data_IF_845713333407
#
_entry.id   IF_845713333407
#
_cell.length_a   1.000
_cell.length_b   1.000
_cell.length_c   1.000
_cell.angle_alpha   90.00
_cell.angle_beta   90.00
_cell.angle_gamma   90.00
#
_symmetry.space_group_name_H-M   'P 1'
#
loop_
_entity.id
_entity.type
_entity.pdbx_description
1 polymer ?
#
# COMPACT_ATOMS: atom_id res chain seq x y z
N UNK A 1 -4.68 -22.14 -8.38
CA UNK A 1 -3.67 -21.64 -7.73
C UNK A 1 -4.28 -20.64 -6.20
N UNK A 2 -5.34 -19.67 -6.28
CA UNK A 2 -5.96 -18.76 -5.93
C UNK A 2 -6.76 -19.85 -4.19
N UNK A 3 -7.29 -21.04 -4.76
CA UNK A 3 -8.10 -21.85 -3.86
C UNK A 3 -6.90 -22.10 -2.87
N UNK A 4 -5.86 -22.68 -3.97
CA UNK A 4 -5.06 -23.73 -3.09
C UNK A 4 -4.02 -22.64 -2.21
N UNK A 5 -3.76 -21.52 -2.25
CA UNK A 5 -3.30 -20.32 -1.70
C UNK A 5 -4.30 -20.02 -0.43
N UNK A 6 -5.98 -20.27 -0.25
CA UNK A 6 -6.56 -20.35 0.65
C UNK A 6 -6.42 -21.40 1.56
N UNK A 7 -6.44 -22.30 1.04
CA UNK A 7 -6.31 -23.69 1.84
C UNK A 7 -4.99 -23.58 2.32
N UNK A 8 -3.69 -23.50 2.21
CA UNK A 8 -2.26 -23.74 2.94
C UNK A 8 -2.83 -22.64 4.03
N UNK A 9 -3.63 -21.23 3.45
CA UNK A 9 -2.94 -20.21 4.65
C UNK A 9 -4.43 -20.22 5.78
N UNK A 10 -4.92 -21.52 5.84
CA UNK A 10 -6.24 -21.54 7.18
C UNK A 10 -5.47 -21.98 7.89
N UNK A 11 -5.89 -21.52 9.40
CA UNK A 11 -6.06 -21.78 11.01
C UNK A 11 -4.61 -20.38 10.88
N UNK A 12 -4.46 -19.38 10.14
CA UNK A 12 -3.93 -18.47 10.26
C UNK A 12 -5.06 -17.39 11.18
N UNK A 13 -4.64 -17.01 11.97
CA UNK A 13 -5.88 -15.76 12.93
C UNK A 13 -4.59 -15.26 13.58
N UNK A 14 -5.71 -14.18 14.87
CA UNK A 14 -4.91 -13.21 15.56
C UNK A 14 -5.85 -13.08 16.70
N UNK A 15 -4.94 -13.29 18.28
CA UNK A 15 -5.37 -13.27 19.29
C UNK A 15 -6.38 -12.57 19.40
N UNK A 16 -7.93 -12.90 20.19
CA UNK A 16 -8.86 -11.79 20.40
C UNK A 16 -8.66 -11.32 21.48
N UNK A 17 -9.60 -10.05 21.76
CA UNK A 17 -9.33 -8.77 23.05
C UNK A 17 -9.34 -9.94 24.43
N UNK A 18 -10.08 -10.97 24.17
CA UNK A 18 -10.26 -11.94 25.58
C UNK A 18 -8.66 -12.58 25.32
N UNK A 19 -8.19 -12.75 24.98
CA UNK A 19 -6.67 -12.99 25.61
C UNK A 19 -6.66 -14.79 25.28
N UNK A 20 -7.66 -15.28 25.16
CA UNK A 20 -7.71 -16.81 25.02
C UNK A 20 -6.45 -17.50 24.06
N UNK A 21 -5.89 -16.91 23.17
CA UNK A 21 -4.98 -17.66 22.33
C UNK A 21 -3.68 -17.15 22.24
N UNK A 22 -3.29 -16.09 23.25
CA UNK A 22 -2.06 -15.18 23.51
C UNK A 22 -2.36 -13.89 23.61
N UNK A 23 -1.39 -13.04 23.55
CA UNK A 23 -1.49 -11.79 23.63
C UNK A 23 -2.62 -10.97 22.43
N UNK A 24 -3.46 -10.25 22.91
CA UNK A 24 -4.38 -9.80 21.79
C UNK A 24 -3.77 -9.15 20.82
N UNK A 25 -4.22 -9.34 19.60
CA UNK A 25 -3.38 -8.53 18.34
C UNK A 25 -2.75 -9.65 17.90
N UNK A 26 -1.74 -10.05 18.87
CA UNK A 26 -0.60 -11.40 18.00
C UNK A 26 -1.20 -12.15 17.22
N UNK A 27 -0.40 -12.94 16.31
CA UNK A 27 -0.12 -13.89 15.20
C UNK A 27 -0.54 -15.53 16.32
N UNK A 28 -1.49 -16.25 15.57
CA UNK A 28 -1.78 -17.63 15.66
C UNK A 28 -1.77 -18.51 15.08
N UNK A 29 -1.39 -19.53 14.97
CA UNK A 29 -1.59 -20.74 14.10
C UNK A 29 -2.35 -21.55 14.88
N UNK A 30 -3.62 -21.53 14.61
CA UNK A 30 -4.61 -22.95 14.83
C UNK A 30 -4.84 -24.15 14.21
N UNK A 31 -4.22 -25.40 13.91
CA UNK A 31 -4.13 -26.49 14.04
C UNK A 31 -5.36 -27.20 13.06
N UNK A 32 -6.25 -26.86 14.26
CA UNK A 32 -7.52 -27.80 13.96
C UNK A 32 -8.21 -27.02 13.18
N UNK A 33 -7.91 -25.70 12.50
CA UNK A 33 -8.76 -24.77 11.81
C UNK A 33 -7.79 -24.92 10.28
N UNK A 34 -6.77 -25.86 9.98
CA UNK A 34 -6.14 -25.87 8.97
C UNK A 34 -6.14 -26.98 8.10
N UNK A 35 -6.70 -26.61 7.08
CA UNK A 35 -6.65 -27.61 5.96
C UNK A 35 -5.63 -28.80 5.52
N UNK A 36 -5.84 -29.76 6.22
CA UNK A 36 -5.18 -30.92 5.88
C UNK A 36 -4.80 -31.31 4.18
N UNK A 37 -3.62 -31.83 3.98
CA UNK A 37 -2.82 -32.50 3.07
C UNK A 37 -2.06 -31.23 2.31
N UNK A 38 -1.24 -31.81 0.87
CA UNK A 38 -0.28 -31.35 0.01
C UNK A 38 -0.98 -30.29 -0.33
N UNK A 39 -1.00 -29.07 -0.94
CA UNK A 39 -1.58 -28.26 -1.88
C UNK A 39 -0.60 -27.98 -2.69
N UNK A 40 -0.94 -28.02 -4.20
CA UNK A 40 -0.31 -27.76 -5.58
C UNK A 40 -0.88 -25.95 -5.52
N UNK A 41 0.44 -24.89 -5.64
CA UNK A 41 0.38 -23.78 -5.86
C UNK A 41 1.57 -23.65 -7.18
N UNK A 42 1.45 -22.85 -8.39
CA UNK A 42 1.74 -22.25 -9.12
C UNK A 42 3.43 -23.11 -9.55
N UNK A 43 2.98 -24.63 -9.68
CA UNK A 43 3.21 -25.62 -10.14
C UNK A 43 4.46 -26.49 -9.41
N UNK A 44 4.41 -26.04 -8.29
CA UNK A 44 4.76 -26.51 -6.68
C UNK A 44 4.37 -26.66 -5.89
N UNK A 45 4.23 -28.20 -5.71
CA UNK A 45 3.88 -29.02 -4.48
C UNK A 45 4.18 -28.75 -2.72
N UNK A 46 3.52 -28.16 -2.00
CA UNK A 46 3.86 -27.56 -0.56
C UNK A 46 3.17 -28.71 0.14
N UNK A 47 4.10 -29.67 1.17
CA UNK A 47 3.89 -30.51 1.83
C UNK A 47 3.13 -30.35 3.43
N UNK A 48 2.27 -30.82 4.16
CA UNK A 48 1.24 -30.27 5.00
C UNK A 48 1.72 -30.51 6.58
N UNK A 49 2.47 -29.67 5.98
CA UNK A 49 3.96 -29.10 7.38
C UNK A 49 3.21 -27.77 8.70
N UNK A 50 1.99 -27.90 8.40
CA UNK A 50 1.40 -26.40 9.00
C UNK A 50 1.10 -25.61 8.93
N UNK A 51 2.26 -24.34 9.99
CA UNK A 51 2.33 -23.13 9.90
C UNK A 51 3.37 -23.13 8.59
N UNK A 52 4.46 -24.12 8.59
CA UNK A 52 5.67 -24.03 7.63
C UNK A 52 5.45 -24.22 6.16
N UNK A 53 3.89 -24.54 5.82
CA UNK A 53 3.55 -24.79 4.73
C UNK A 53 3.11 -23.41 4.23
N UNK A 54 2.34 -22.58 4.96
CA UNK A 54 2.00 -21.45 4.42
C UNK A 54 3.50 -20.47 4.57
N UNK A 55 4.69 -20.40 5.22
CA UNK A 55 5.61 -19.53 5.23
C UNK A 55 6.38 -19.97 4.12
N UNK A 56 6.49 -20.97 3.71
CA UNK A 56 7.19 -21.72 2.48
C UNK A 56 6.57 -21.26 1.10
N UNK A 57 5.25 -20.80 0.99
CA UNK A 57 4.66 -20.71 -0.23
C UNK A 57 4.17 -19.02 -0.27
N UNK A 58 4.03 -18.07 0.97
CA UNK A 58 4.81 -16.88 0.90
C UNK A 58 5.74 -16.32 0.21
N UNK A 59 7.23 -17.24 1.18
CA UNK A 59 8.46 -16.77 0.63
C UNK A 59 8.56 -17.19 -0.76
N UNK A 60 8.22 -18.05 -1.41
CA UNK A 60 8.23 -18.64 -2.96
C UNK A 60 7.61 -17.56 -3.89
N UNK A 61 6.32 -16.84 -3.51
CA UNK A 61 5.32 -15.88 -3.84
C UNK A 61 6.13 -14.72 -3.71
N UNK A 62 6.83 -14.35 -2.70
CA UNK A 62 7.51 -13.00 -2.56
C UNK A 62 8.74 -13.07 -3.10
N UNK A 63 9.47 -14.10 -3.93
CA UNK A 63 10.97 -14.27 -4.83
C UNK A 63 10.00 -14.14 -6.46
N UNK A 64 8.94 -14.44 -6.61
CA UNK A 64 8.18 -14.83 -7.55
C UNK A 64 8.71 -13.41 -9.07
N UNK A 65 9.07 -14.31 -10.09
CA UNK A 65 9.09 -13.15 -10.84
C UNK A 65 8.02 -11.79 -11.33
N UNK A 66 6.87 -12.14 -11.09
CA UNK A 66 5.79 -11.14 -11.33
C UNK A 66 5.69 -10.65 -10.02
N UNK A 67 5.78 -10.79 -9.11
CA UNK A 67 6.29 -10.14 -8.03
C UNK A 67 7.00 -8.99 -7.54
N UNK A 68 7.69 -9.07 -8.03
CA UNK A 68 9.31 -8.45 -8.41
C UNK A 68 8.56 -7.65 -9.77
N UNK A 69 7.96 -7.79 -10.88
CA UNK A 69 7.44 -6.35 -11.97
C UNK A 69 6.26 -5.91 -11.06
N UNK A 70 5.39 -6.38 -10.39
CA UNK A 70 4.76 -5.99 -9.69
C UNK A 70 4.56 -5.02 -9.02
N UNK A 71 5.81 -5.22 -7.96
CA UNK A 71 6.10 -4.07 -6.64
C UNK A 71 6.77 -3.02 -7.44
N UNK A 72 7.78 -3.23 -8.50
CA UNK A 72 8.36 -2.26 -9.55
C UNK A 72 7.71 -1.43 -10.13
N UNK A 73 6.52 -2.17 -10.93
CA UNK A 73 5.50 -0.92 -11.28
C UNK A 73 4.39 -0.40 -10.77
N UNK A 74 4.34 -0.87 -9.30
CA UNK A 74 3.08 -0.06 -8.64
C UNK A 74 4.51 1.27 -7.93
N UNK A 75 5.24 0.61 -7.90
CA UNK A 75 6.70 1.59 -6.65
C UNK A 75 6.76 2.48 -7.80
N UNK A 76 7.00 2.37 -9.31
CA UNK A 76 7.27 3.78 -9.94
C UNK A 76 6.02 4.39 -10.23
N UNK A 77 4.99 3.76 -10.24
CA UNK A 77 3.39 4.82 -10.77
C UNK A 77 3.11 5.19 -9.07
N UNK A 78 3.31 4.79 -8.45
CA UNK A 78 3.33 5.91 -6.53
C UNK A 78 3.73 6.90 -7.15
N UNK A 79 5.46 7.23 -7.19
CA UNK A 79 6.30 8.06 -6.94
C UNK A 79 6.32 8.64 -7.96
N UNK A 80 6.49 8.48 -9.30
CA UNK A 80 6.73 8.95 -10.60
C UNK A 80 5.72 9.16 -11.70
N UNK A 81 5.03 8.34 -12.03
CA UNK A 81 3.91 8.50 -13.38
C UNK A 81 2.61 7.62 -13.13
N UNK A 82 1.60 7.80 -13.62
CA UNK A 82 0.66 6.85 -13.60
C UNK A 82 0.60 6.01 -14.38
N UNK A 83 1.50 6.41 -15.83
CA UNK A 83 1.85 5.57 -16.70
C UNK A 83 3.38 5.30 -16.36
N UNK A 84 3.54 3.94 -15.85
CA UNK A 84 5.22 4.22 -15.30
C UNK A 84 6.34 4.14 -16.47
N UNK A 85 7.44 4.66 -16.41
CA UNK A 85 8.28 4.53 -17.79
C UNK A 85 8.52 2.94 -17.39
N UNK A 86 8.57 2.25 -18.83
CA UNK A 86 8.62 0.63 -19.06
C UNK A 86 10.52 0.73 -18.45
N UNK A 87 11.17 1.34 -18.98
CA UNK A 87 12.98 1.26 -18.47
C UNK A 87 13.24 1.12 -17.29
N UNK A 88 12.52 2.22 -16.06
CA UNK A 88 12.82 2.22 -15.05
C UNK A 88 12.09 1.18 -14.20
N UNK A 89 10.75 0.73 -14.43
CA UNK A 89 10.07 -0.55 -14.23
C UNK A 89 10.80 -2.13 -14.22
N UNK A 90 11.37 -1.72 -14.83
CA UNK A 90 12.40 -3.01 -15.82
C UNK A 90 13.85 -2.79 -14.95
N UNK A 91 14.25 -1.68 -14.66
CA UNK A 91 16.19 -1.41 -13.94
C UNK A 91 15.37 -2.14 -12.43
N UNK A 92 13.77 -1.39 -11.75
CA UNK A 92 13.65 -1.85 -10.36
C UNK A 92 13.48 -3.24 -10.18
N UNK A 93 12.83 -4.19 -10.95
CA UNK A 93 12.69 -5.05 -11.03
C UNK A 93 14.08 -5.85 -10.79
N UNK A 94 14.88 -5.85 -11.58
CA UNK A 94 16.27 -6.57 -11.69
C UNK A 94 16.87 -5.81 -10.27
N UNK A 95 16.56 -4.88 -9.88
CA UNK A 95 16.70 -4.72 -8.24
C UNK A 95 16.46 -4.78 -7.44
N UNK A 96 15.42 -5.66 -7.50
CA UNK A 96 14.29 -6.20 -6.07
C UNK A 96 14.91 -7.61 -6.89
N UNK A 97 14.84 -8.25 -8.23
CA UNK A 97 15.51 -10.19 -7.88
C UNK A 97 16.52 -10.29 -7.54
N UNK A 98 17.62 -9.32 -7.90
CA UNK A 98 19.15 -9.46 -7.41
C UNK A 98 19.33 -9.25 -6.06
N UNK A 99 18.56 -8.50 -5.04
CA UNK A 99 18.77 -8.37 -3.93
C UNK A 99 17.96 -9.23 -3.07
N UNK A 100 16.97 -10.25 -3.78
CA UNK A 100 16.08 -10.97 -2.85
C UNK A 100 15.36 -10.34 -2.52
N UNK A 101 14.70 -9.31 -3.20
CA UNK A 101 13.43 -8.39 -2.44
C UNK A 101 13.41 -7.53 -1.86
N UNK A 102 14.90 -6.89 -0.98
CA UNK A 102 15.03 -5.85 -0.86
C UNK A 102 14.67 -4.40 -0.61
N UNK A 103 13.44 -3.54 -0.03
CA UNK A 103 13.04 -2.86 -0.52
C UNK A 103 13.83 -1.45 -0.35
N UNK A 104 14.72 -1.62 0.31
CA UNK A 104 15.37 -0.39 0.86
C UNK A 104 16.49 -0.68 -0.29
N UNK A 105 16.94 -1.02 -0.59
CA UNK A 105 17.71 -0.94 -2.00
C UNK A 105 16.76 -0.43 -3.29
N UNK A 106 15.51 -1.37 -3.56
CA UNK A 106 14.54 -0.40 -4.28
C UNK A 106 14.31 1.22 -4.34
N UNK A 107 14.51 0.90 -3.09
CA UNK A 107 13.69 2.67 -2.82
C UNK A 107 15.17 3.78 -3.71
N UNK A 108 16.11 3.24 -2.70
CA UNK A 108 17.06 3.73 -3.03
C UNK A 108 17.61 3.50 -4.95
N UNK A 109 17.76 2.84 -5.65
CA UNK A 109 17.41 2.72 -7.05
C UNK A 109 16.84 3.65 -7.64
N UNK A 110 15.36 4.12 -7.18
CA UNK A 110 14.39 4.88 -7.11
C UNK A 110 14.85 6.57 -7.22
N UNK A 111 15.43 7.06 -6.01
CA UNK A 111 15.69 7.91 -5.72
C UNK A 111 17.38 8.17 -6.73
N UNK A 112 17.87 7.26 -6.64
CA UNK A 112 19.37 7.62 -7.56
C UNK A 112 18.74 7.70 -9.62
N UNK A 113 17.24 7.73 -9.95
CA UNK A 113 17.64 7.50 -11.25
C UNK A 113 17.20 8.67 -11.67
N UNK A 114 18.31 9.07 -12.94
CA UNK A 114 17.12 10.13 -13.15
C UNK A 114 16.06 10.55 -13.70
N UNK A 115 15.47 9.57 -14.28
CA UNK A 115 14.24 9.01 -14.77
C UNK A 115 13.01 9.76 -13.77
N UNK A 116 13.10 9.42 -12.36
CA UNK A 116 12.31 9.72 -11.47
C UNK A 116 11.95 10.91 -11.39
N UNK A 117 13.26 12.14 -11.37
CA UNK A 117 13.38 13.47 -10.98
C UNK A 117 13.20 14.30 -12.50
N UNK A 118 13.16 13.58 -13.71
CA UNK A 118 12.96 14.06 -14.63
C UNK A 118 11.60 13.86 -15.45
N UNK A 119 10.80 13.03 -14.74
CA UNK A 119 9.39 12.86 -15.05
C UNK A 119 8.41 14.06 -14.58
N UNK A 120 7.57 14.39 -15.66
CA UNK A 120 6.62 15.80 -15.47
C UNK A 120 5.72 15.67 -14.18
N UNK A 121 5.32 16.59 -13.25
CA UNK A 121 4.67 16.58 -11.68
C UNK A 121 3.42 16.84 -12.57
N UNK A 122 2.63 15.90 -12.94
CA UNK A 122 1.59 15.36 -13.44
C UNK A 122 0.40 14.55 -12.35
N UNK A 123 1.42 13.94 -11.38
CA UNK A 123 0.45 13.11 -10.29
C UNK A 123 -0.21 13.97 -9.82
N UNK A 124 -1.71 13.95 -9.52
CA UNK A 124 -2.64 14.27 -8.59
C UNK A 124 -2.08 13.71 -7.37
N UNK A 125 -1.87 14.11 -6.06
CA UNK A 125 -1.85 13.91 -4.52
C UNK A 125 -3.13 12.84 -4.28
N UNK A 126 -2.96 12.19 -3.55
CA UNK A 126 -3.96 11.33 -2.84
C UNK A 126 -4.74 12.16 -2.10
N UNK A 127 -5.95 12.17 -1.39
CA UNK A 127 -6.42 12.53 -0.59
C UNK A 127 -5.64 12.69 0.98
N UNK A 128 -5.06 11.92 1.38
CA UNK A 128 -4.11 11.47 2.40
C UNK A 128 -3.00 12.57 2.25
N UNK A 129 -2.32 12.59 0.83
CA UNK A 129 -1.33 13.03 0.81
C UNK A 129 -1.26 14.67 0.62
N UNK A 130 -2.54 15.00 -0.34
CA UNK A 130 -3.02 16.19 0.29
C UNK A 130 -3.07 17.25 1.29
N UNK A 131 -4.21 16.69 2.05
CA UNK A 131 -4.11 16.99 3.62
C UNK A 131 -2.84 17.01 4.20
N UNK A 132 -1.99 16.15 4.16
CA UNK A 132 -0.79 16.76 5.14
C UNK A 132 -0.11 17.47 4.29
N UNK A 133 -0.09 17.81 2.61
CA UNK A 133 0.62 19.12 2.37
C UNK A 133 0.21 20.10 2.67
N UNK A 134 -0.91 19.91 2.82
CA UNK A 134 -1.66 21.20 3.21
C UNK A 134 -1.41 21.46 4.65
N UNK A 135 -1.13 20.69 5.50
CA UNK A 135 -0.79 21.23 6.96
C UNK A 135 0.97 21.90 6.82
N UNK A 136 1.92 20.60 6.68
CA UNK A 136 3.28 20.93 6.14
C UNK A 136 2.74 22.47 5.59
N UNK A 137 2.38 22.86 5.11
CA UNK A 137 2.51 24.37 3.92
C UNK A 137 2.19 25.46 4.71
N UNK A 138 1.13 25.07 5.67
CA UNK A 138 0.82 26.32 7.30
C UNK A 138 1.42 26.11 8.20
N UNK A 139 2.49 24.59 8.16
CA UNK A 139 3.17 24.93 9.76
C UNK A 139 2.30 24.37 10.98
N UNK A 140 1.60 23.64 10.98
CA UNK A 140 0.20 23.17 11.62
C UNK A 140 -0.06 21.49 11.59
N UNK A 141 0.01 20.76 12.74
CA UNK A 141 -0.36 20.03 13.02
C UNK A 141 -2.05 19.56 13.74
N UNK A 142 -2.86 19.30 12.64
CA UNK A 142 -4.29 19.45 13.36
C UNK A 142 -4.43 18.93 14.86
N UNK A 143 -5.45 19.69 15.34
CA UNK A 143 -5.33 19.72 17.07
C UNK A 143 -6.48 18.77 16.92
N UNK A 144 -7.23 18.74 15.87
CA UNK A 144 -8.39 17.87 16.51
C UNK A 144 -8.34 16.90 15.26
N UNK A 145 -7.97 15.50 15.27
CA UNK A 145 -7.88 14.11 14.39
C UNK A 145 -9.06 13.62 14.24
N UNK A 146 -10.71 14.00 14.90
CA UNK A 146 -11.60 14.09 14.22
C UNK A 146 -11.92 14.60 12.84
N UNK A 147 -11.83 15.95 13.09
CA UNK A 147 -11.91 16.78 11.83
C UNK A 147 -10.89 16.37 10.32
N UNK A 148 -10.25 15.92 10.55
CA UNK A 148 -9.15 15.23 9.44
C UNK A 148 -9.51 13.91 9.05
N UNK A 149 -9.78 12.99 9.93
CA UNK A 149 -10.37 11.83 9.50
C UNK A 149 -11.89 11.82 8.60
N UNK A 150 -12.31 13.05 9.19
CA UNK A 150 -13.78 13.20 8.72
C UNK A 150 -13.44 14.05 6.83
N UNK A 151 -12.85 14.69 6.74
CA UNK A 151 -11.79 14.97 5.70
C UNK A 151 -11.90 13.93 4.33
N UNK A 152 -11.11 13.08 5.11
CA UNK A 152 -10.66 11.64 4.38
C UNK A 152 -11.45 10.86 3.90
N UNK A 153 -12.74 11.10 5.04
CA UNK A 153 -13.98 10.26 4.57
C UNK A 153 -14.61 10.58 2.71
N UNK A 154 -14.52 12.04 3.16
CA UNK A 154 -15.73 13.32 2.22
C UNK A 154 -14.43 13.31 0.90
N UNK A 155 -13.37 12.84 1.12
CA UNK A 155 -12.62 13.40 -0.21
C UNK A 155 -12.31 11.52 -0.46
N UNK A 156 -12.93 10.73 0.00
CA UNK A 156 -12.91 9.08 -0.93
C UNK A 156 -11.64 8.38 -0.08
N UNK A 157 -10.75 8.53 1.09
CA UNK A 157 -10.12 7.61 1.37
C UNK A 157 -9.85 7.76 2.34
N UNK A 158 -10.91 7.24 3.36
CA UNK A 158 -11.50 6.50 4.82
C UNK A 158 -9.93 6.02 4.91
N UNK A 159 -9.40 6.30 6.50
CA UNK A 159 -8.44 5.68 7.28
C UNK A 159 -8.47 4.47 7.28
N UNK A 160 -6.92 3.84 6.66
CA UNK A 160 -7.12 2.30 6.46
C UNK A 160 -8.16 1.60 6.50
N UNK A 161 -9.27 2.25 5.76
CA UNK A 161 -10.19 1.21 5.36
C UNK A 161 -10.40 1.41 3.31
N UNK A 162 -9.89 0.75 2.63
CA UNK A 162 -10.05 0.52 1.30
C UNK A 162 -11.81 -0.04 0.65
N UNK A 163 -12.29 -0.04 -0.19
CA UNK A 163 -12.61 -1.07 -0.58
C UNK A 163 -12.64 -2.28 -0.87
N UNK A 164 -11.23 -2.66 -1.14
CA UNK A 164 -10.71 -3.97 -1.60
C UNK A 164 -9.30 -4.18 -0.76
N UNK A 165 -9.08 -5.35 -1.01
CA UNK A 165 -7.85 -6.00 -0.84
C UNK A 165 -6.41 -5.50 -1.31
N UNK A 166 -6.79 -4.88 -2.38
CA UNK A 166 -5.86 -4.17 -3.53
C UNK A 166 -5.26 -2.59 -3.27
N UNK A 167 -5.95 -2.25 -1.78
CA UNK A 167 -5.80 -0.89 -0.97
C UNK A 167 -6.60 0.04 -1.76
N UNK A 168 -6.38 1.48 -1.80
CA UNK A 168 -6.65 2.36 -2.28
C UNK A 168 -5.72 2.80 -4.01
N UNK A 169 -6.66 3.51 -4.70
CA UNK A 169 -5.97 3.81 -6.49
C UNK A 169 -5.26 4.47 -5.97
N UNK A 170 -3.99 4.14 -6.99
CA UNK A 170 -2.66 4.96 -7.26
C UNK A 170 -2.69 5.97 -8.61
N UNK A 171 -3.54 5.90 -8.66
CA UNK A 171 -3.69 6.83 -10.26
C UNK A 171 -4.34 8.37 -10.02
N UNK A 172 -3.81 8.79 -10.74
CA UNK A 172 -4.76 10.64 -10.69
C UNK A 172 -6.35 10.44 -10.98
N UNK A 173 -6.10 9.45 -11.94
CA UNK A 173 -8.03 9.51 -12.42
C UNK A 173 -9.16 8.93 -11.51
N UNK A 174 -8.56 8.43 -10.47
CA UNK A 174 -8.95 8.05 -9.38
C UNK A 174 -9.53 9.10 -8.33
N UNK A 175 -8.51 10.56 -8.37
CA UNK A 175 -8.64 11.53 -7.36
C UNK A 175 -8.83 12.71 -7.94
N UNK A 176 -9.00 12.64 -9.42
CA UNK A 176 -9.79 13.65 -10.44
C UNK A 176 -11.27 13.87 -10.43
N UNK A 177 -12.13 13.11 -9.91
CA UNK A 177 -13.05 14.01 -9.98
C UNK A 177 -14.24 14.35 -9.68
N UNK A 178 -14.67 15.31 -10.64
CA UNK A 178 -14.83 16.46 -10.19
C UNK A 178 -15.55 16.85 -8.98
N UNK A 179 -16.43 16.20 -8.46
CA UNK A 179 -16.86 16.40 -6.48
C UNK A 179 -16.05 16.33 -5.86
N UNK A 180 -15.00 15.72 -5.94
CA UNK A 180 -13.49 15.47 -4.70
C UNK A 180 -12.58 16.72 -5.30
N UNK A 181 -12.60 17.45 -6.60
CA UNK A 181 -11.95 18.58 -6.98
C UNK A 181 -12.66 19.60 -6.43
N UNK A 182 -13.41 19.78 -6.18
CA UNK A 182 -14.78 21.18 -5.89
C UNK A 182 -14.04 20.53 -4.09
N UNK A 183 -14.05 19.73 -3.66
CA UNK A 183 -13.94 19.23 -2.21
C UNK A 183 -12.60 19.71 -1.51
N UNK A 184 -11.70 19.67 -2.65
CA UNK A 184 -10.18 20.09 -2.45
C UNK A 184 -10.43 21.55 -2.23
N UNK A 185 -11.32 21.99 -2.95
CA UNK A 185 -10.96 23.67 -3.28
C UNK A 185 -11.48 24.41 -2.08
N UNK A 186 -12.91 23.69 -1.32
CA UNK A 186 -13.18 24.23 -0.64
C UNK A 186 -12.39 24.76 0.56
N UNK A 187 -11.87 23.26 0.60
CA UNK A 187 -10.97 22.56 1.68
C UNK A 187 -10.22 23.65 1.80
N UNK A 188 -9.61 23.79 0.55
CA UNK A 188 -8.04 25.12 1.02
C UNK A 188 -8.50 26.39 1.51
N UNK A 189 -9.49 26.77 0.17
CA UNK A 189 -10.71 27.79 1.03
C UNK A 189 -10.68 28.50 2.35
N UNK A 190 -11.49 27.12 3.26
CA UNK A 190 -11.24 26.72 4.62
C UNK A 190 -10.13 27.03 5.30
N UNK A 191 -9.31 26.81 4.72
CA UNK A 191 -7.56 26.94 5.34
C UNK A 191 -7.26 28.22 5.15
N UNK A 192 -7.36 28.63 3.90
CA UNK A 192 -6.74 30.00 3.56
C UNK A 192 -7.66 30.85 4.71
N UNK A 193 -8.67 30.89 4.38
CA UNK A 193 -9.72 32.20 5.55
C UNK A 193 -9.07 31.92 7.18
N UNK A 194 -8.79 31.01 7.56
CA UNK A 194 -8.62 30.58 8.73
C UNK A 194 -6.80 30.82 9.00
N UNK A 195 -6.46 31.41 8.10
CA UNK A 195 -4.71 31.66 8.59
C UNK A 195 -5.09 33.35 8.39
N UNK A 196 -6.16 33.90 7.79
CA UNK A 196 -6.18 35.44 8.02
C UNK A 196 -5.07 36.32 6.88
N UNK A 197 -4.50 37.39 7.08
CA UNK A 197 -3.96 38.03 5.97
C UNK A 197 -2.08 37.76 6.82
N UNK A 198 -2.11 36.94 7.45
CA UNK A 198 -0.80 36.15 8.06
C UNK A 198 0.32 35.77 7.23
N UNK A 199 0.12 35.63 6.15
CA UNK A 199 1.30 35.26 4.97
C UNK A 199 2.04 36.00 4.44
N UNK A 200 2.81 37.05 5.34
CA UNK A 200 3.77 36.77 4.60
C UNK A 200 4.48 36.64 3.32
#
# INVERSE_FOLDING_TARGET
DVTSLARIITGWTFAGRQGQLGPPGSFVFNANAHQPGPQMLLGKSYEPTGLAQGEAALADIARHPSTANFIATKFVRHFVADDPPPALVARLRDVFVRTDGDLKALATALVDSDEAWKAPLTKIRSPYDFLVASGRLIARVPEDPGAYLNNLNLLGQPLWSPAGPNGFPDTSAAWAAPEGMKLRLDIAAQIGARLGTNID
#
